data_IF_687446791119
#
_entry.id   IF_687446791119
#
_cell.length_a   1.000
_cell.length_b   1.000
_cell.length_c   1.000
_cell.angle_alpha   90.00
_cell.angle_beta   90.00
_cell.angle_gamma   90.00
#
_symmetry.space_group_name_H-M   'P 1'
#
loop_
_entity.id
_entity.type
_entity.pdbx_description
1 polymer ?
#
# COMPACT_ATOMS: atom_id res chain seq x y z
N UNK A 1 -0.57 6.27 -51.83
CA UNK A 1 0.31 5.54 -51.34
C UNK A 1 0.03 6.46 -49.84
N UNK A 2 -0.08 7.20 -49.35
CA UNK A 2 -0.32 8.09 -48.07
C UNK A 2 -1.50 6.54 -47.25
N UNK A 3 -2.24 5.88 -48.13
CA UNK A 3 -3.26 5.31 -46.97
C UNK A 3 -2.90 3.84 -46.85
N UNK A 4 -1.92 3.51 -47.47
CA UNK A 4 -0.90 1.95 -47.44
C UNK A 4 -0.56 2.36 -46.02
N UNK A 5 0.29 3.50 -45.56
CA UNK A 5 1.46 4.09 -44.72
C UNK A 5 0.29 4.24 -43.58
N UNK A 6 -1.27 4.64 -43.30
CA UNK A 6 -1.96 5.03 -42.38
C UNK A 6 -2.06 3.33 -41.52
N UNK A 7 -3.00 2.56 -42.64
CA UNK A 7 -3.39 1.13 -42.57
C UNK A 7 -2.24 0.52 -42.02
N UNK A 8 -0.75 0.68 -42.18
CA UNK A 8 0.35 0.24 -41.20
C UNK A 8 0.67 0.67 -39.96
N UNK A 9 0.48 1.43 -39.92
CA UNK A 9 0.37 2.59 -38.53
C UNK A 9 -0.82 2.13 -37.77
N UNK A 10 -2.09 1.82 -38.06
CA UNK A 10 -3.25 2.04 -36.87
C UNK A 10 -3.68 0.04 -36.93
N UNK A 11 -2.65 -0.46 -38.05
CA UNK A 11 -3.62 -2.32 -37.88
C UNK A 11 -2.07 -3.04 -37.98
N UNK A 12 -0.71 -2.46 -37.79
CA UNK A 12 0.50 -3.27 -38.10
C UNK A 12 1.32 -3.20 -36.73
N UNK A 13 1.48 -4.15 -35.96
CA UNK A 13 2.27 -4.94 -35.37
C UNK A 13 2.60 -3.89 -34.41
N UNK A 14 3.15 -2.61 -34.17
CA UNK A 14 3.90 -1.45 -34.14
C UNK A 14 2.52 -0.60 -33.21
N UNK A 15 1.07 -0.83 -33.40
CA UNK A 15 -0.59 -0.29 -33.21
C UNK A 15 -0.69 -1.33 -32.22
N UNK A 16 -0.55 -2.12 -31.83
CA UNK A 16 -1.13 -3.09 -30.98
C UNK A 16 -0.59 -2.49 -29.30
N UNK A 17 0.88 -1.91 -28.57
CA UNK A 17 0.47 -2.04 -27.66
C UNK A 17 -0.50 -0.62 -27.67
N UNK A 18 -0.98 0.55 -28.50
CA UNK A 18 -1.75 1.63 -28.60
C UNK A 18 -3.08 0.88 -28.29
N UNK A 19 -3.55 -0.18 -28.99
CA UNK A 19 -4.69 -0.51 -29.07
C UNK A 19 -5.06 -1.07 -27.23
N UNK A 20 -3.83 -2.42 -27.44
CA UNK A 20 -3.97 -2.81 -25.69
C UNK A 20 -4.28 -1.29 -24.63
N UNK A 21 -3.75 -0.55 -24.55
CA UNK A 21 -3.95 0.65 -24.18
C UNK A 21 -5.10 1.28 -23.76
N UNK A 22 -5.87 1.51 -25.32
CA UNK A 22 -6.80 2.08 -25.48
C UNK A 22 -8.18 0.89 -24.70
N UNK A 23 -8.13 -0.71 -24.78
CA UNK A 23 -8.56 -1.54 -24.41
C UNK A 23 -8.41 -1.05 -22.66
N UNK A 24 -7.55 -1.15 -22.24
CA UNK A 24 -7.20 -0.90 -21.08
C UNK A 24 -8.05 0.01 -20.61
N UNK A 25 -8.16 0.98 -21.01
CA UNK A 25 -8.51 2.51 -20.92
C UNK A 25 -10.08 2.34 -20.85
N UNK A 26 -10.92 1.76 -22.23
CA UNK A 26 -11.78 1.30 -21.81
C UNK A 26 -12.78 0.12 -20.53
N UNK A 27 -11.66 -0.26 -19.95
CA UNK A 27 -11.80 -1.30 -18.94
C UNK A 27 -11.39 -0.86 -17.80
N UNK A 28 -10.51 0.27 -17.71
CA UNK A 28 -10.71 1.43 -16.35
C UNK A 28 -12.00 1.98 -16.09
N UNK A 29 -12.72 2.34 -16.91
CA UNK A 29 -13.73 3.18 -17.22
C UNK A 29 -15.30 2.14 -16.56
N UNK A 30 -14.25 1.05 -17.16
CA UNK A 30 -15.76 0.13 -16.58
C UNK A 30 -15.48 -0.36 -15.33
N UNK A 31 -14.64 -0.57 -15.08
CA UNK A 31 -14.01 -1.19 -13.55
C UNK A 31 -14.45 0.12 -12.49
N UNK A 32 -13.78 1.29 -12.86
CA UNK A 32 -14.82 2.87 -12.00
C UNK A 32 -15.98 2.81 -11.79
N UNK A 33 -16.86 2.21 -12.43
CA UNK A 33 -18.39 2.34 -12.23
C UNK A 33 -18.74 1.35 -12.12
N UNK A 34 -18.15 0.08 -11.80
CA UNK A 34 -18.90 -1.00 -11.40
C UNK A 34 -18.19 -1.36 -10.06
N UNK A 35 -17.73 -1.23 -8.94
CA UNK A 35 -16.81 -1.30 -7.91
C UNK A 35 -17.13 -2.99 -7.36
N UNK A 36 -18.08 -3.38 -7.49
CA UNK A 36 -18.72 -4.65 -6.80
C UNK A 36 -18.10 -5.86 -8.26
N UNK A 37 -18.11 -5.42 -9.63
CA UNK A 37 -17.22 -6.02 -10.08
C UNK A 37 -16.01 -6.17 -10.35
N UNK A 38 -15.27 -5.12 -9.73
CA UNK A 38 -13.84 -4.66 -9.49
C UNK A 38 -13.24 -6.09 -8.29
N UNK A 39 -14.24 -5.82 -7.50
CA UNK A 39 -14.10 -6.71 -6.12
C UNK A 39 -13.93 -7.99 -6.67
N UNK A 40 -15.33 -8.46 -6.73
CA UNK A 40 -15.36 -10.20 -7.37
C UNK A 40 -15.07 -10.62 -8.27
N UNK A 41 -14.52 -10.05 -9.88
CA UNK A 41 -14.50 -10.55 -11.16
C UNK A 41 -12.30 -9.95 -10.66
N UNK A 42 -12.01 -8.76 -11.06
CA UNK A 42 -10.65 -8.63 -10.57
C UNK A 42 -9.96 -9.09 -9.54
N UNK A 43 -10.14 -8.23 -8.38
CA UNK A 43 -9.58 -8.54 -7.27
C UNK A 43 -9.50 -9.80 -6.28
N UNK A 44 -10.76 -10.71 -6.52
CA UNK A 44 -11.17 -11.49 -5.86
C UNK A 44 -9.85 -12.74 -6.61
N UNK A 45 -10.24 -12.36 -7.63
CA UNK A 45 -10.26 -14.12 -9.22
C UNK A 45 -8.70 -13.90 -9.46
N UNK A 46 -9.14 -12.70 -10.68
CA UNK A 46 -7.38 -12.57 -11.60
C UNK A 46 -6.81 -12.04 -10.74
N UNK A 47 -6.79 -11.11 -9.84
CA UNK A 47 -4.99 -10.59 -9.36
C UNK A 47 -4.45 -11.16 -8.64
N UNK A 48 -5.46 -12.26 -7.80
CA UNK A 48 -4.92 -13.22 -7.09
C UNK A 48 -3.93 -14.16 -8.06
N UNK A 49 -3.91 -14.62 -8.98
CA UNK A 49 -3.39 -15.10 -9.77
C UNK A 49 -2.14 -14.57 -10.88
N UNK A 50 -2.44 -13.30 -10.98
CA UNK A 50 -0.92 -12.36 -11.91
C UNK A 50 0.28 -12.16 -10.23
N UNK A 51 -0.88 -11.87 -8.97
CA UNK A 51 0.45 -11.77 -7.97
C UNK A 51 0.78 -12.80 -7.05
N UNK A 52 0.72 -14.08 -7.22
CA UNK A 52 1.13 -15.52 -7.07
C UNK A 52 2.21 -15.71 -8.49
N UNK A 53 1.79 -15.85 -9.53
CA UNK A 53 2.84 -15.57 -10.76
C UNK A 53 3.86 -14.53 -10.59
N UNK A 54 3.85 -13.37 -10.30
CA UNK A 54 5.01 -12.38 -10.16
C UNK A 54 5.78 -12.58 -8.70
N UNK A 55 4.87 -13.26 -7.88
CA UNK A 55 5.34 -13.40 -6.34
C UNK A 55 6.51 -14.49 -6.52
N UNK A 56 5.96 -15.55 -7.03
CA UNK A 56 6.54 -16.65 -7.84
C UNK A 56 7.99 -16.71 -8.20
N UNK A 57 7.81 -15.78 -9.74
CA UNK A 57 9.33 -15.25 -9.96
C UNK A 57 9.98 -14.41 -9.23
N UNK A 58 9.74 -13.80 -8.37
CA UNK A 58 10.45 -12.28 -7.85
C UNK A 58 11.12 -13.39 -6.28
N UNK A 59 10.27 -14.13 -5.99
CA UNK A 59 11.30 -14.73 -4.50
C UNK A 59 12.59 -15.81 -5.37
N UNK A 60 12.88 -16.13 -6.43
CA UNK A 60 13.90 -16.70 -6.37
C UNK A 60 15.51 -15.52 -6.93
N UNK A 61 15.04 -14.46 -6.65
CA UNK A 61 15.91 -13.04 -6.73
C UNK A 61 15.82 -12.58 -5.11
N UNK A 62 17.38 -12.14 -5.22
CA UNK A 62 17.62 -11.29 -3.40
C UNK A 62 17.39 -10.03 -3.73
N UNK A 63 17.46 -9.25 -4.98
CA UNK A 63 17.15 -7.73 -5.18
C UNK A 63 15.76 -7.67 -5.97
N UNK A 64 15.56 -6.90 -5.89
CA UNK A 64 14.48 -6.49 -6.61
C UNK A 64 14.58 -6.09 -8.08
N UNK A 65 13.22 -7.23 -8.49
CA UNK A 65 12.97 -6.86 -10.37
C UNK A 65 12.13 -5.72 -10.86
N UNK A 66 11.31 -5.28 -9.68
CA UNK A 66 10.75 -4.25 -9.96
C UNK A 66 12.43 -2.33 -9.72
N UNK A 67 12.97 -2.52 -9.47
CA UNK A 67 14.15 -1.70 -9.42
C UNK A 67 15.15 -1.99 -10.56
N UNK A 68 15.01 -3.17 -10.82
CA UNK A 68 15.92 -3.53 -12.17
C UNK A 68 15.28 -2.85 -13.58
N UNK A 69 14.19 -3.54 -13.25
CA UNK A 69 12.92 -3.03 -14.83
C UNK A 69 12.99 -1.25 -14.20
N UNK A 70 12.93 -0.54 -13.37
CA UNK A 70 12.63 0.72 -13.45
C UNK A 70 14.08 1.42 -13.83
N UNK A 71 15.13 0.53 -13.55
CA UNK A 71 16.65 1.11 -14.06
C UNK A 71 16.99 0.74 -15.92
N UNK A 72 16.24 -0.46 -16.32
CA UNK A 72 16.48 -0.56 -17.33
C UNK A 72 15.72 0.50 -18.13
N UNK A 73 14.34 0.74 -17.91
CA UNK A 73 13.28 1.47 -18.37
C UNK A 73 13.95 3.27 -18.90
N UNK A 74 14.68 3.70 -17.71
CA UNK A 74 15.56 4.79 -17.47
C UNK A 74 16.73 4.66 -18.47
N UNK A 75 17.44 3.54 -18.69
CA UNK A 75 18.03 3.33 -19.61
C UNK A 75 18.00 3.57 -21.08
N UNK A 76 16.87 2.66 -21.46
CA UNK A 76 15.96 2.71 -22.28
C UNK A 76 15.94 3.83 -23.07
N UNK A 77 14.77 5.53 -22.15
CA UNK A 77 14.56 6.06 -22.94
C UNK A 77 15.96 6.84 -22.85
N UNK A 78 17.02 6.82 -22.11
CA UNK A 78 18.52 7.70 -22.32
C UNK A 78 19.12 7.00 -23.70
N UNK A 79 18.80 5.91 -23.85
CA UNK A 79 19.55 5.46 -25.38
C UNK A 79 18.81 5.48 -26.52
N UNK A 80 17.59 5.76 -26.78
CA UNK A 80 16.38 6.22 -27.33
C UNK A 80 16.48 7.77 -27.92
N UNK A 81 16.83 8.51 -26.89
CA UNK A 81 17.11 9.65 -26.59
C UNK A 81 18.13 9.94 -27.29
N UNK A 82 19.35 9.95 -26.87
CA UNK A 82 20.99 10.06 -27.22
C UNK A 82 21.28 9.39 -28.77
N UNK A 83 20.16 8.26 -28.97
CA UNK A 83 20.05 7.61 -30.66
C UNK A 83 19.62 8.98 -31.66
N UNK A 84 18.78 9.67 -30.99
CA UNK A 84 17.73 10.77 -31.60
C UNK A 84 18.82 12.14 -31.96
N UNK A 85 19.33 12.43 -30.68
CA UNK A 85 20.55 13.29 -30.50
C UNK A 85 21.66 13.16 -31.50
N UNK A 86 21.96 11.85 -31.74
CA UNK A 86 23.05 11.64 -32.67
C UNK A 86 22.56 11.04 -33.85
N UNK A 87 21.07 11.61 -34.65
CA UNK A 87 20.60 11.79 -35.91
C UNK A 87 20.71 9.88 -36.05
N UNK A 88 20.38 9.00 -35.16
CA UNK A 88 20.83 7.65 -35.57
C UNK A 88 19.61 6.84 -35.82
N UNK A 89 18.60 7.61 -35.27
CA UNK A 89 17.06 7.59 -35.38
C UNK A 89 16.31 8.57 -35.52
N UNK A 90 15.14 8.93 -35.97
CA UNK A 90 14.38 10.54 -36.74
C UNK A 90 13.63 10.25 -35.13
N UNK A 91 13.35 11.22 -34.99
CA UNK A 91 12.06 12.12 -34.03
C UNK A 91 10.95 11.42 -33.67
N UNK A 92 10.15 11.08 -35.12
CA UNK A 92 8.88 10.74 -35.09
C UNK A 92 8.74 9.40 -34.62
N UNK A 93 10.42 8.05 -34.83
CA UNK A 93 10.43 6.63 -34.32
C UNK A 93 10.71 7.10 -32.57
N UNK A 94 11.75 8.22 -32.03
CA UNK A 94 11.93 8.40 -30.69
C UNK A 94 10.36 8.51 -30.15
N UNK A 95 9.52 9.49 -30.59
CA UNK A 95 8.14 9.70 -30.07
C UNK A 95 7.15 8.21 -30.27
N UNK A 96 7.45 7.68 -31.01
CA UNK A 96 6.58 6.63 -31.38
C UNK A 96 7.08 5.20 -30.30
N UNK A 97 8.50 5.10 -29.80
CA UNK A 97 9.04 3.97 -29.29
C UNK A 97 8.66 4.78 -27.59
N UNK A 98 8.58 5.88 -27.43
CA UNK A 98 8.31 6.43 -26.05
C UNK A 98 6.56 6.22 -25.75
N UNK A 99 5.55 6.40 -26.79
CA UNK A 99 4.66 6.07 -26.58
C UNK A 99 4.32 4.30 -26.20
N UNK A 100 4.99 3.92 -27.30
CA UNK A 100 4.66 2.33 -27.11
C UNK A 100 4.84 1.76 -25.85
N UNK A 101 6.32 1.93 -25.41
CA UNK A 101 7.02 1.89 -23.84
C UNK A 101 5.47 2.47 -22.86
N UNK A 102 5.15 3.62 -22.61
CA UNK A 102 4.15 4.05 -22.35
C UNK A 102 2.85 3.41 -22.32
N UNK A 103 2.89 2.74 -23.22
CA UNK A 103 1.55 2.12 -22.89
C UNK A 103 1.55 0.95 -22.89
N UNK A 104 2.89 -0.21 -23.24
CA UNK A 104 2.75 -1.16 -22.49
C UNK A 104 3.20 -1.02 -20.83
N UNK A 105 3.71 -0.17 -20.35
CA UNK A 105 3.87 -0.08 -18.96
C UNK A 105 2.45 0.11 -18.32
N UNK A 106 1.40 1.09 -18.70
CA UNK A 106 0.19 1.50 -18.50
C UNK A 106 -0.61 0.23 -18.21
N UNK A 107 -0.54 -0.54 -19.40
CA UNK A 107 -1.16 -2.11 -19.54
C UNK A 107 -0.81 -3.01 -18.81
N UNK A 108 0.79 -2.89 -18.49
CA UNK A 108 1.20 -4.12 -17.16
C UNK A 108 0.81 -3.57 -16.13
N UNK A 109 1.22 -2.25 -15.57
CA UNK A 109 0.46 -2.12 -14.27
C UNK A 109 -0.97 -2.46 -14.08
N UNK A 110 -1.93 -1.80 -14.99
CA UNK A 110 -3.29 -1.91 -14.92
C UNK A 110 -3.85 -3.70 -14.56
N UNK A 111 -3.21 -4.67 -15.54
CA UNK A 111 -3.65 -5.56 -15.43
C UNK A 111 -2.92 -6.35 -13.88
N UNK A 112 -1.67 -6.03 -13.61
CA UNK A 112 -1.53 -6.64 -12.57
C UNK A 112 -1.60 -5.61 -11.55
N UNK A 113 -1.49 -4.60 -11.33
CA UNK A 113 -2.27 -4.32 -9.75
C UNK A 113 -3.13 -2.85 -9.93
N UNK A 114 -3.22 -2.12 -10.94
CA UNK A 114 -4.08 -1.07 -11.19
C UNK A 114 -5.84 -0.92 -10.97
N UNK A 115 -6.14 -2.05 -11.58
CA UNK A 115 -7.65 -2.40 -11.33
C UNK A 115 -8.06 -2.25 -9.57
N UNK A 116 -6.95 -2.70 -8.83
CA UNK A 116 -7.45 -2.50 -7.58
C UNK A 116 -7.74 -1.14 -6.44
N UNK A 117 -7.51 0.10 -7.51
CA UNK A 117 -8.10 1.24 -7.67
C UNK A 117 -9.76 1.37 -7.37
N UNK A 118 -10.34 0.56 -8.31
CA UNK A 118 -11.57 0.26 -8.63
C UNK A 118 -12.20 -0.07 -7.01
N UNK A 119 -11.91 -0.63 -6.33
CA UNK A 119 -12.36 -1.75 -5.21
C UNK A 119 -13.46 -0.99 -4.77
N UNK A 120 -14.57 -1.86 -4.03
CA UNK A 120 -15.20 -1.61 -3.41
C UNK A 120 -14.68 -1.20 -1.68
N UNK A 121 -15.17 0.14 -1.65
CA UNK A 121 -14.63 0.59 -0.02
C UNK A 121 -14.38 0.05 0.97
N UNK A 122 -13.62 -0.28 1.56
CA UNK A 122 -13.27 -1.05 3.21
C UNK A 122 -14.50 -1.52 4.19
N UNK A 123 -15.58 -0.53 3.86
CA UNK A 123 -16.13 -0.56 5.09
C UNK A 123 -17.15 -1.81 4.51
N UNK A 124 -17.77 -0.99 3.32
CA UNK A 124 -18.55 -2.73 2.63
C UNK A 124 -17.68 -3.79 2.31
N UNK A 125 -16.63 -4.07 1.95
CA UNK A 125 -15.59 -5.18 1.92
C UNK A 125 -15.62 -5.84 2.98
N UNK A 126 -15.45 -4.89 4.65
CA UNK A 126 -15.36 -6.01 5.68
C UNK A 126 -16.96 -6.23 6.18
N UNK A 127 -17.69 -5.50 6.39
CA UNK A 127 -18.90 -5.21 6.44
C UNK A 127 -18.77 -4.48 7.66
N UNK A 128 -18.39 -3.30 7.92
CA UNK A 128 -18.04 -2.49 9.16
C UNK A 128 -18.82 -1.29 9.27
N UNK A 129 -19.73 -0.83 10.10
CA UNK A 129 -20.02 0.32 10.52
C UNK A 129 -19.71 1.43 10.05
N UNK A 130 -20.17 2.04 9.14
CA UNK A 130 -19.55 3.62 9.30
C UNK A 130 -19.98 4.00 10.71
N UNK A 131 -18.80 4.55 11.62
CA UNK A 131 -19.26 5.59 12.70
C UNK A 131 -19.90 7.09 12.71
N UNK A 132 -20.69 7.64 13.24
CA UNK A 132 -20.91 8.59 12.98
C UNK A 132 -19.75 9.75 13.86
N UNK A 133 -19.28 10.93 13.21
CA UNK A 133 -18.17 11.86 13.78
C UNK A 133 -19.32 11.96 15.55
N UNK A 134 -18.32 11.66 16.36
CA UNK A 134 -18.38 11.69 17.64
C UNK A 134 -17.64 11.91 18.73
N UNK A 135 -17.12 13.46 19.26
CA UNK A 135 -16.04 13.34 20.49
C UNK A 135 -16.10 12.70 21.76
N UNK A 136 -16.81 12.39 21.94
CA UNK A 136 -17.14 11.27 23.14
C UNK A 136 -16.42 10.20 22.63
N UNK A 137 -16.87 9.41 21.59
CA UNK A 137 -16.59 8.47 21.26
C UNK A 137 -14.89 7.83 20.53
N UNK A 138 -14.55 9.70 20.11
CA UNK A 138 -13.59 9.69 20.18
C UNK A 138 -12.07 9.70 20.86
N UNK A 139 -12.68 10.35 22.19
CA UNK A 139 -11.79 10.39 23.38
C UNK A 139 -12.05 8.74 23.47
N UNK A 140 -12.61 8.16 24.06
CA UNK A 140 -12.91 7.11 24.79
C UNK A 140 -11.72 5.91 23.41
N UNK A 141 -11.85 6.73 22.49
CA UNK A 141 -11.08 5.02 21.38
C UNK A 141 -9.85 5.60 22.00
N UNK A 142 -9.13 6.99 21.76
CA UNK A 142 -7.97 7.18 22.21
C UNK A 142 -7.34 6.96 23.80
N UNK A 143 -8.07 6.99 24.60
CA UNK A 143 -8.20 6.27 25.78
C UNK A 143 -7.29 4.95 25.90
N UNK A 144 -8.83 4.31 25.17
CA UNK A 144 -8.03 2.71 25.32
C UNK A 144 -6.94 2.77 24.29
N UNK A 145 -6.40 3.62 23.51
CA UNK A 145 -5.33 3.29 22.49
C UNK A 145 -3.95 3.72 22.88
N UNK A 146 -4.25 4.75 24.09
CA UNK A 146 -3.04 5.34 25.24
C UNK A 146 -2.62 3.92 25.80
N UNK A 147 -3.91 3.34 26.71
CA UNK A 147 -3.95 2.15 27.41
C UNK A 147 -3.27 1.13 27.24
N UNK A 148 -3.73 0.44 26.31
CA UNK A 148 -2.66 -0.08 24.83
C UNK A 148 -1.46 -0.36 24.39
N UNK A 149 -1.46 0.94 23.97
CA UNK A 149 0.14 1.60 24.21
C UNK A 149 1.27 1.41 24.87
N UNK A 150 0.69 1.51 25.98
CA UNK A 150 1.23 1.90 27.73
C UNK A 150 1.42 -0.01 27.86
N UNK A 151 0.63 -0.50 27.63
CA UNK A 151 0.47 -1.77 28.31
C UNK A 151 1.21 -3.20 27.50
N UNK A 152 1.60 -2.43 25.60
CA UNK A 152 2.18 -3.36 24.85
C UNK A 152 3.77 -3.00 24.35
N UNK A 153 4.16 -1.64 25.64
CA UNK A 153 5.59 -1.22 25.42
C UNK A 153 6.49 -2.98 26.14
N UNK A 154 7.46 -2.50 24.49
CA UNK A 154 8.64 -3.48 24.90
C UNK A 154 9.72 -3.06 23.69
N UNK A 155 11.14 -3.73 24.63
CA UNK A 155 12.11 -2.84 23.61
C UNK A 155 12.27 -4.29 22.01
N UNK A 156 13.10 -3.25 21.27
CA UNK A 156 13.40 -4.21 20.34
C UNK A 156 14.92 -4.89 19.50
N UNK A 157 15.63 -4.84 20.82
CA UNK A 157 17.06 -5.14 20.93
C UNK A 157 17.00 -6.51 20.76
N UNK A 158 15.95 -7.98 20.84
CA UNK A 158 16.05 -9.04 20.91
C UNK A 158 15.21 -9.48 19.39
N UNK A 159 14.68 -8.98 18.96
CA UNK A 159 14.17 -9.29 17.45
C UNK A 159 14.42 -9.21 16.46
N UNK A 160 14.48 -9.97 15.67
CA UNK A 160 15.36 -9.46 13.97
C UNK A 160 13.96 -9.33 13.10
N UNK A 161 14.29 -9.16 11.73
CA UNK A 161 13.53 -8.43 10.87
C UNK A 161 12.64 -10.14 10.01
N UNK A 162 13.50 -10.69 10.31
CA UNK A 162 13.33 -12.18 9.37
C UNK A 162 12.30 -12.54 10.45
N UNK A 163 12.10 -12.52 11.89
CA UNK A 163 11.18 -12.93 12.77
C UNK A 163 9.87 -12.11 13.10
N UNK A 164 10.17 -10.91 12.30
CA UNK A 164 9.04 -9.62 12.43
C UNK A 164 8.40 -10.32 11.06
N UNK A 165 8.45 -10.83 10.07
CA UNK A 165 8.30 -11.28 8.86
C UNK A 165 7.24 -12.23 8.93
N UNK A 166 7.54 -13.06 9.58
CA UNK A 166 7.16 -14.42 10.25
C UNK A 166 6.03 -14.41 10.77
N UNK A 167 5.89 -13.21 11.99
CA UNK A 167 5.29 -13.31 12.67
C UNK A 167 3.84 -11.89 12.10
N UNK A 168 4.32 -11.14 11.22
CA UNK A 168 3.48 -9.98 10.29
C UNK A 168 2.07 -11.18 9.52
N UNK A 169 3.09 -12.17 8.78
CA UNK A 169 2.94 -13.24 7.69
C UNK A 169 1.74 -14.31 8.63
N UNK A 170 2.15 -14.85 9.55
CA UNK A 170 1.37 -15.37 10.52
C UNK A 170 0.07 -14.38 10.91
N UNK A 171 0.27 -13.86 11.28
CA UNK A 171 -1.18 -12.39 12.05
C UNK A 171 -1.70 -12.47 10.69
N UNK A 172 -1.34 -11.64 9.05
CA UNK A 172 -2.35 -12.07 8.03
C UNK A 172 -2.81 -13.24 7.78
N UNK A 173 -2.48 -14.31 8.12
CA UNK A 173 -3.19 -15.79 7.89
C UNK A 173 -4.20 -15.86 8.53
N UNK A 174 -3.76 -15.65 9.97
CA UNK A 174 -5.00 -15.38 10.87
C UNK A 174 -6.23 -14.98 10.63
N UNK A 175 -5.74 -13.70 9.96
CA UNK A 175 -7.22 -12.58 9.76
C UNK A 175 -7.45 -12.79 8.54
N UNK A 176 -6.74 -13.19 7.57
CA UNK A 176 -7.11 -13.65 6.08
C UNK A 176 -8.97 -13.48 6.03
N UNK A 177 -9.40 -14.57 6.25
CA UNK A 177 -11.06 -14.47 6.23
C UNK A 177 -11.43 -13.55 6.38
N UNK A 178 -11.38 -12.39 8.12
CA UNK A 178 -12.38 -11.09 8.45
C UNK A 178 -12.07 -10.41 7.36
N UNK A 179 -10.99 -10.26 7.17
CA UNK A 179 -10.06 -9.00 5.70
C UNK A 179 -10.31 -9.45 4.35
N UNK A 180 -11.35 -10.37 4.20
CA UNK A 180 -11.84 -11.14 2.41
C UNK A 180 -10.81 -10.97 1.85
N UNK A 181 -9.11 -11.30 2.19
CA UNK A 181 -8.33 -11.88 1.65
C UNK A 181 -8.01 -13.30 0.84
N UNK A 182 -7.85 -13.20 -0.29
CA UNK A 182 -6.76 -14.77 -0.70
C UNK A 182 -5.77 -14.99 -0.32
N UNK A 183 -5.78 -16.02 0.50
CA UNK A 183 -4.37 -16.36 1.06
C UNK A 183 -3.89 -17.67 0.84
N UNK A 184 -2.70 -18.28 0.54
CA UNK A 184 -1.91 -17.54 0.14
C UNK A 184 -1.54 -16.32 -0.67
N UNK A 185 -1.04 -15.19 -0.82
CA UNK A 185 -1.19 -14.80 -2.15
C UNK A 185 0.01 -14.53 -2.55
N UNK A 186 0.74 -15.50 -2.90
CA UNK A 186 2.39 -15.61 -3.59
C UNK A 186 3.23 -15.89 -2.22
N UNK A 187 4.39 -15.27 -2.12
CA UNK A 187 5.57 -15.80 -0.91
C UNK A 187 5.43 -13.63 -0.52
N UNK A 188 5.69 -13.61 0.64
CA UNK A 188 6.46 -12.14 0.52
C UNK A 188 7.63 -11.98 1.51
N UNK A 189 8.85 -11.60 0.83
CA UNK A 189 10.22 -11.35 1.45
C UNK A 189 10.66 -9.80 0.96
N UNK A 190 10.27 -9.15 1.84
CA UNK A 190 10.60 -7.84 2.26
C UNK A 190 12.45 -7.80 1.20
N UNK A 191 11.93 -6.87 0.20
CA UNK A 191 13.53 -6.61 -0.44
C UNK A 191 14.19 -4.82 0.14
N UNK A 192 15.32 -4.76 -0.18
CA UNK A 192 15.51 -3.50 0.57
C UNK A 192 15.31 -2.67 -0.96
N UNK A 193 15.16 -1.59 -0.20
CA UNK A 193 15.07 -0.42 -1.48
C UNK A 193 16.53 -0.22 -2.02
N UNK A 194 16.25 0.03 -3.44
CA UNK A 194 17.98 -0.10 -4.04
C UNK A 194 18.50 0.84 -3.81
N UNK A 195 17.91 2.21 -4.12
CA UNK A 195 18.23 3.59 -3.26
C UNK A 195 17.25 4.16 -2.09
N UNK A 196 17.41 3.41 -0.97
CA UNK A 196 16.96 3.89 0.38
C UNK A 196 17.26 5.05 0.33
N UNK A 197 17.99 5.48 0.40
CA UNK A 197 18.52 7.17 0.64
C UNK A 197 17.86 8.06 0.16
N UNK A 198 17.33 7.84 -1.42
CA UNK A 198 16.86 8.89 -1.79
C UNK A 198 15.53 9.01 -1.52
N UNK A 199 14.80 7.48 -1.31
CA UNK A 199 13.50 7.24 -0.89
C UNK A 199 13.16 7.92 0.05
N UNK A 200 14.16 7.88 1.08
CA UNK A 200 13.93 8.47 2.55
C UNK A 200 13.46 9.50 2.53
N UNK A 201 14.51 10.37 1.49
CA UNK A 201 14.30 11.98 1.36
C UNK A 201 12.72 12.16 0.94
N UNK A 202 12.51 11.21 0.21
CA UNK A 202 10.97 11.36 0.07
C UNK A 202 9.61 10.95 0.69
N UNK A 203 10.11 10.72 2.22
CA UNK A 203 9.33 10.26 2.97
C UNK A 203 9.06 8.96 2.64
N UNK A 204 9.15 7.87 1.75
CA UNK A 204 8.99 6.39 1.31
C UNK A 204 9.68 5.55 2.27
N UNK A 205 8.86 5.37 3.19
CA UNK A 205 9.53 4.38 4.27
C UNK A 205 9.42 2.81 3.88
N UNK A 206 8.43 2.47 3.01
CA UNK A 206 8.15 1.46 1.68
C UNK A 206 7.78 1.59 0.75
N UNK A 207 7.76 0.69 -0.27
CA UNK A 207 6.73 0.71 -1.52
C UNK A 207 6.62 -0.55 -2.03
N UNK A 208 4.99 -0.58 -3.05
CA UNK A 208 5.01 -1.78 -3.45
C UNK A 208 5.32 -1.77 -4.96
N UNK A 209 6.35 -3.00 -5.35
CA UNK A 209 6.42 -2.72 -6.63
C UNK A 209 5.22 -3.93 -7.42
N UNK A 210 4.20 -2.94 -8.42
CA UNK A 210 3.70 -3.97 -8.81
C UNK A 210 3.98 -4.39 -10.07
N UNK A 211 5.01 -4.25 -11.08
CA UNK A 211 5.76 -5.00 -12.09
C UNK A 211 5.94 -6.82 -12.00
N UNK A 212 6.77 -6.61 -10.30
CA UNK A 212 6.65 -8.12 -10.19
C UNK A 212 6.40 -8.46 -8.39
N UNK A 213 5.48 -7.70 -8.27
CA UNK A 213 4.85 -8.33 -7.03
C UNK A 213 5.35 -8.27 -5.75
N UNK A 214 6.15 -7.19 -5.98
CA UNK A 214 7.32 -6.90 -4.51
C UNK A 214 6.98 -5.80 -3.82
N UNK A 215 7.48 -6.46 -2.29
CA UNK A 215 7.59 -5.52 -1.18
C UNK A 215 8.72 -5.01 -0.80
N UNK A 216 9.04 -3.81 -1.03
CA UNK A 216 10.23 -3.56 -0.48
C UNK A 216 10.00 -2.30 0.85
N UNK A 217 11.21 -2.53 2.01
CA UNK A 217 11.13 -1.60 3.30
C UNK A 217 12.39 -0.88 2.97
N UNK A 218 12.27 0.47 3.40
CA UNK A 218 14.16 0.94 3.48
C UNK A 218 14.60 0.38 4.48
N UNK A 219 15.72 0.68 4.26
CA UNK A 219 16.86 -0.02 5.42
C UNK A 219 17.26 0.68 6.77
N UNK A 220 16.75 1.87 6.17
CA UNK A 220 16.48 2.94 7.47
C UNK A 220 15.94 3.10 8.40
N UNK A 221 14.82 2.16 8.34
CA UNK A 221 13.51 2.22 9.16
C UNK A 221 13.66 1.71 10.81
N UNK A 222 13.55 2.40 12.03
CA UNK A 222 13.85 1.76 13.62
C UNK A 222 13.30 0.83 12.93
N UNK A 223 13.55 -0.06 14.37
CA UNK A 223 12.82 -1.76 14.35
C UNK A 223 11.21 -1.62 15.31
N UNK A 224 11.06 -0.76 15.85
CA UNK A 224 9.97 -0.20 16.62
C UNK A 224 9.05 0.15 15.49
N UNK A 225 9.40 0.77 14.19
CA UNK A 225 8.40 1.26 12.83
C UNK A 225 8.33 0.00 11.62
N UNK A 226 9.67 -0.86 12.22
CA UNK A 226 9.02 -2.22 11.09
C UNK A 226 8.03 -3.00 10.83
N UNK A 227 7.96 -3.13 11.55
CA UNK A 227 6.25 -4.09 11.81
C UNK A 227 5.33 -3.80 11.12
N UNK A 228 4.81 -2.30 11.85
CA UNK A 228 3.86 -1.75 11.00
C UNK A 228 3.65 -1.33 9.61
N UNK A 229 4.86 -1.14 9.30
CA UNK A 229 4.99 -0.78 8.21
C UNK A 229 5.57 -1.83 7.46
N UNK A 230 5.61 -2.91 7.32
CA UNK A 230 5.85 -3.97 6.56
C UNK A 230 4.44 -4.72 6.27
N UNK A 231 3.75 -4.73 7.42
CA UNK A 231 2.45 -5.11 7.55
C UNK A 231 1.20 -4.11 6.47
N UNK A 232 1.75 -3.00 6.67
CA UNK A 232 0.94 -1.44 5.38
C UNK A 232 1.62 -2.50 4.24
N UNK A 233 2.90 -2.50 3.92
CA UNK A 233 3.01 -3.23 2.18
C UNK A 233 2.39 -4.57 1.94
N UNK A 234 2.68 -5.66 2.70
CA UNK A 234 2.03 -6.15 2.74
C UNK A 234 0.16 -6.10 2.05
N UNK A 235 -0.36 -5.48 2.79
CA UNK A 235 -1.52 -4.83 2.13
C UNK A 235 -1.63 -4.62 1.05
N UNK A 236 -1.09 -3.69 0.29
CA UNK A 236 -0.71 -3.33 -0.93
C UNK A 236 -0.23 -4.53 -1.89
N UNK A 237 0.49 -5.35 -1.67
CA UNK A 237 0.55 -6.88 -2.37
C UNK A 237 -0.73 -7.87 -2.53
N UNK A 238 -1.47 -7.20 -1.26
CA UNK A 238 -3.19 -7.94 -1.04
C UNK A 238 -4.52 -7.12 -1.95
N UNK A 239 -3.46 -6.09 -3.43
CA UNK A 239 -4.53 -5.50 -3.67
C UNK A 239 -5.22 -4.64 -3.12
N UNK A 240 -4.68 -3.99 -1.96
CA UNK A 240 -5.12 -2.54 -1.06
C UNK A 240 -4.34 -1.33 -1.55
N UNK A 241 -5.29 -0.82 -2.40
CA UNK A 241 -4.26 0.75 -2.82
C UNK A 241 -4.64 1.97 -2.37
N UNK A 242 -5.45 1.89 -1.34
CA UNK A 242 -5.37 3.74 -0.33
C UNK A 242 -4.83 3.38 0.52
N UNK A 243 -4.03 4.09 0.86
CA UNK A 243 -2.84 4.32 2.06
C UNK A 243 -3.78 4.54 3.59
N UNK A 244 -4.87 4.96 3.62
CA UNK A 244 -5.76 5.17 4.77
C UNK A 244 -5.95 3.65 4.96
N UNK A 245 -6.34 2.65 4.28
CA UNK A 245 -6.81 1.25 4.23
C UNK A 245 -5.50 0.51 4.48
N UNK A 246 -4.60 0.63 3.99
CA UNK A 246 -3.23 -0.33 4.09
C UNK A 246 -3.08 0.05 5.33
N UNK A 247 -3.20 1.46 5.77
CA UNK A 247 -2.76 1.42 7.57
C UNK A 247 -3.41 1.21 8.50
N UNK A 248 -4.71 0.53 7.97
CA UNK A 248 -5.45 0.48 8.56
C UNK A 248 -5.76 -1.36 8.82
N UNK A 249 -5.16 -2.09 7.62
CA UNK A 249 -4.73 -3.58 7.70
C UNK A 249 -3.92 -3.58 8.12
N UNK A 250 -2.71 -2.88 8.33
CA UNK A 250 -1.35 -3.35 9.07
C UNK A 250 -1.88 -3.13 10.22
N UNK A 251 -2.39 -1.67 11.23
CA UNK A 251 -2.72 -1.71 12.14
C UNK A 251 -3.40 -2.97 12.89
N UNK A 252 -4.40 -3.26 12.17
CA UNK A 252 -5.35 -4.32 12.71
C UNK A 252 -4.51 -6.18 12.68
N UNK A 253 -3.58 -6.22 11.56
CA UNK A 253 -3.33 -7.60 12.12
C UNK A 253 -2.02 -7.53 12.81
N UNK A 254 -1.64 -6.05 13.00
CA UNK A 254 -0.50 -5.57 13.94
C UNK A 254 -1.28 -5.66 15.41
N UNK A 255 -2.19 -5.41 16.01
CA UNK A 255 -2.43 -5.20 17.15
C UNK A 255 -3.55 -6.41 17.59
N UNK A 256 -4.29 -7.19 16.31
CA UNK A 256 -4.73 -8.75 16.73
C UNK A 256 -3.85 -9.79 16.59
N UNK A 257 -2.33 -9.62 16.73
CA UNK A 257 -1.69 -10.80 16.86
C UNK A 257 -1.18 -10.84 18.18
N UNK A 258 -0.41 -11.97 18.38
CA UNK A 258 -0.21 -12.22 19.60
C UNK A 258 1.56 -12.05 19.78
N UNK A 259 2.11 -10.77 19.45
CA UNK A 259 3.49 -10.77 19.33
C UNK A 259 3.53 -8.99 19.87
N UNK A 260 4.11 -8.37 20.87
CA UNK A 260 4.01 -7.57 21.62
C UNK A 260 4.86 -6.15 20.65
N UNK A 261 5.88 -7.06 20.02
CA UNK A 261 6.72 -5.99 19.00
C UNK A 261 5.30 -5.63 18.12
N UNK A 262 5.03 -6.38 17.12
CA UNK A 262 3.70 -6.31 16.19
C UNK A 262 2.92 -5.18 17.10
N UNK A 263 2.49 -5.43 18.42
CA UNK A 263 1.11 -4.29 19.12
C UNK A 263 1.65 -2.76 19.02
N UNK A 264 2.84 -2.82 20.03
CA UNK A 264 3.79 -1.56 19.96
C UNK A 264 3.83 -1.14 18.96
N UNK A 265 4.32 -1.52 17.79
CA UNK A 265 5.03 -0.95 16.35
C UNK A 265 3.48 -0.11 16.09
N UNK A 266 2.73 -1.07 15.96
CA UNK A 266 1.27 -0.38 15.21
C UNK A 266 0.22 0.71 16.01
N UNK A 267 0.05 0.57 17.49
CA UNK A 267 -0.42 1.43 18.13
C UNK A 267 0.83 2.83 17.88
N UNK A 268 2.14 2.52 18.58
CA UNK A 268 3.05 3.63 18.05
C UNK A 268 2.81 4.97 16.85
N UNK A 269 2.32 3.81 15.79
CA UNK A 269 2.13 4.50 14.41
C UNK A 269 0.66 5.20 14.83
N UNK A 270 0.26 4.24 14.78
CA UNK A 270 -1.83 4.83 15.06
C UNK A 270 -1.64 6.42 15.77
N UNK A 271 -1.17 6.04 17.55
CA UNK A 271 -0.93 6.89 18.09
C UNK A 271 -1.18 8.46 17.57
N UNK A 272 0.31 8.72 16.70
CA UNK A 272 0.37 9.66 16.06
C UNK A 272 -0.73 10.82 14.87
N UNK A 273 -1.52 9.52 14.83
CA UNK A 273 -2.55 9.92 13.93
C UNK A 273 -3.79 10.88 14.81
N UNK A 274 -4.00 9.73 15.80
CA UNK A 274 -4.90 10.58 16.93
C UNK A 274 -4.13 11.91 17.41
N UNK A 275 -3.19 11.58 18.10
CA UNK A 275 -2.71 12.87 18.69
C UNK A 275 -2.60 13.97 17.68
N UNK A 276 -2.78 13.70 15.96
CA UNK A 276 -2.45 14.93 15.71
C UNK A 276 -4.50 15.81 15.07
N UNK A 277 -5.24 14.54 15.31
CA UNK A 277 -6.58 15.02 14.81
C UNK A 277 -7.24 15.59 16.08
N UNK A 278 -6.61 15.16 17.75
CA UNK A 278 -7.08 15.23 18.52
C UNK A 278 -6.51 16.35 19.32
N UNK A 279 -5.94 17.00 18.83
CA UNK A 279 -5.50 18.40 19.31
C UNK A 279 -6.13 19.47 19.75
N UNK A 280 -7.36 19.62 19.63
CA UNK A 280 -7.78 20.98 19.71
C UNK A 280 -9.53 20.40 20.57
N UNK A 281 -9.70 19.05 21.10
CA UNK A 281 -10.44 18.43 21.56
C UNK A 281 -10.53 18.87 23.03
N UNK A 282 -11.79 18.76 23.63
CA UNK A 282 -11.77 18.99 25.10
C UNK A 282 -11.20 17.90 25.92
N UNK A 283 -10.40 17.89 27.25
CA UNK A 283 -10.28 17.00 28.09
C UNK A 283 -9.08 16.36 27.08
N UNK A 284 -8.12 16.51 26.08
CA UNK A 284 -7.43 15.96 25.12
C UNK A 284 -5.99 15.85 25.70
N UNK A 285 -5.64 17.03 26.91
CA UNK A 285 -4.13 17.39 27.20
C UNK A 285 -4.11 16.23 28.53
N UNK A 286 -5.34 15.94 28.74
CA UNK A 286 -4.98 15.30 30.20
C UNK A 286 -5.43 13.61 29.81
N UNK A 287 -5.87 13.30 28.32
CA UNK A 287 -5.52 11.79 28.15
C UNK A 287 -4.09 11.81 27.77
N UNK A 288 -3.75 12.65 27.04
CA UNK A 288 -1.89 12.89 26.86
C UNK A 288 -0.99 12.88 28.00
N UNK A 289 -1.74 12.97 29.25
CA UNK A 289 -0.61 12.89 30.03
C UNK A 289 -0.52 11.77 30.71
N UNK A 290 -1.19 10.61 30.27
CA UNK A 290 -1.33 9.36 30.68
C UNK A 290 -0.37 8.19 29.69
N UNK A 291 0.03 8.98 29.29
CA UNK A 291 0.85 8.45 27.97
C UNK A 291 2.32 7.89 28.91
N UNK A 292 2.94 6.74 29.46
CA UNK A 292 3.54 6.73 30.05
C UNK A 292 5.39 6.90 29.49
N UNK A 293 6.26 7.96 30.34
CA UNK A 293 7.43 8.25 29.87
C UNK A 293 8.34 7.41 28.87
N UNK A 294 8.72 6.52 29.21
CA UNK A 294 9.07 5.65 27.79
C UNK A 294 8.64 5.32 26.44
N UNK A 295 7.12 5.25 26.20
CA UNK A 295 6.33 5.69 25.12
C UNK A 295 6.28 7.30 24.99
N UNK A 296 6.52 7.96 25.49
CA UNK A 296 6.79 9.13 24.96
C UNK A 296 8.33 9.17 24.26
N UNK A 297 9.33 8.77 24.95
CA UNK A 297 11.00 9.12 24.56
C UNK A 297 10.26 7.94 22.87
N UNK A 298 9.75 7.25 22.72
CA UNK A 298 9.94 6.34 21.68
C UNK A 298 9.18 7.13 20.49
N UNK A 299 7.88 7.52 20.68
CA UNK A 299 7.29 8.66 20.05
C UNK A 299 8.13 10.16 19.58
N UNK A 300 8.54 9.93 20.57
CA UNK A 300 9.68 11.92 20.11
C UNK A 300 11.17 10.83 19.15
N UNK A 301 11.57 9.83 19.56
CA UNK A 301 12.33 8.99 18.87
C UNK A 301 11.93 8.42 17.18
N UNK A 302 11.04 8.07 16.85
CA UNK A 302 9.85 7.66 15.90
C UNK A 302 10.09 9.02 14.73
N UNK A 303 9.19 10.27 15.66
CA UNK A 303 8.89 11.76 15.13
C UNK A 303 10.33 12.54 14.81
N UNK A 304 11.04 11.88 15.35
CA UNK A 304 12.69 12.50 14.88
C UNK A 304 13.42 11.85 14.03
N UNK A 305 13.52 10.67 13.93
CA UNK A 305 14.24 9.74 12.66
C UNK A 305 12.96 10.05 11.38
N UNK A 306 12.03 10.71 11.52
CA UNK A 306 11.43 10.99 10.23
C UNK A 306 11.79 11.97 9.72
N UNK A 307 11.87 12.94 10.99
CA UNK A 307 12.18 14.25 10.15
C UNK A 307 13.68 14.23 9.85
N UNK A 308 14.13 13.49 10.42
CA UNK A 308 15.89 13.49 9.92
C UNK A 308 16.30 12.69 8.56
N UNK A 309 15.02 11.88 8.51
CA UNK A 309 15.14 11.22 7.00
C UNK A 309 14.77 12.12 5.72
N UNK A 310 13.64 12.90 5.85
CA UNK A 310 13.13 13.74 5.02
C UNK A 310 13.62 14.83 4.47
N UNK A 311 13.63 15.32 2.87
CA UNK A 311 13.87 16.26 2.41
C UNK A 311 12.78 17.00 1.76
N UNK A 312 12.47 18.51 2.87
CA UNK A 312 10.96 18.96 1.99
C UNK A 312 10.84 18.98 0.71
N UNK A 313 12.21 19.83 0.23
CA UNK A 313 11.32 19.84 -1.64
C UNK A 313 11.37 18.54 -2.13
N UNK A 314 12.08 17.27 -1.91
CA UNK A 314 12.51 15.94 -2.52
C UNK A 314 10.53 15.77 -2.37
N UNK A 315 10.27 15.42 -0.82
CA UNK A 315 8.69 15.07 -0.30
C UNK A 315 7.75 16.01 -0.83
N UNK A 316 7.77 17.35 -1.12
CA UNK A 316 7.17 17.96 -1.65
C UNK A 316 6.92 17.86 -3.00
N UNK A 317 7.94 17.02 -3.96
CA UNK A 317 7.73 16.95 -5.37
C UNK A 317 7.13 15.77 -5.67
N UNK A 318 7.64 14.76 -4.89
CA UNK A 318 6.94 12.96 -4.53
C UNK A 318 5.34 13.51 -4.60
N UNK A 319 5.14 13.91 -3.11
CA UNK A 319 3.61 14.21 -2.66
C UNK A 319 3.14 14.95 -3.99
N UNK A 320 3.53 15.62 -4.90
CA UNK A 320 2.41 16.41 -6.34
C UNK A 320 2.34 15.42 -7.03
N UNK A 321 3.69 14.60 -7.05
CA UNK A 321 3.37 13.11 -8.27
C UNK A 321 2.25 12.42 -7.59
N UNK A 322 1.90 11.93 -6.62
CA UNK A 322 1.54 11.20 -6.23
C UNK A 322 0.47 11.35 -6.50
N UNK A 323 -0.36 12.92 -5.67
CA UNK A 323 -1.72 13.76 -5.15
C UNK A 323 -2.48 13.42 -7.14
N UNK A 324 -1.35 13.83 -8.29
CA UNK A 324 -2.02 13.73 -9.44
C UNK A 324 -2.16 12.00 -9.84
N UNK A 325 -1.42 11.34 -9.70
CA UNK A 325 -1.50 10.27 -10.13
C UNK A 325 -2.82 9.22 -9.50
N UNK A 326 -2.86 9.64 -7.85
CA UNK A 326 -4.42 9.25 -7.28
C UNK A 326 -5.44 9.84 -7.89
N UNK A 327 -5.46 11.00 -8.42
CA UNK A 327 -7.09 11.89 -8.72
C UNK A 327 -7.18 11.28 -9.90
N UNK A 328 -5.87 10.80 -10.78
CA UNK A 328 -6.24 10.07 -12.18
C UNK A 328 -6.70 8.55 -12.13
N UNK A 329 -6.29 8.01 -10.50
CA UNK A 329 -7.17 6.71 -10.66
C UNK A 329 -7.98 7.04 -9.54
N UNK A 330 -9.01 8.31 -9.87
CA UNK A 330 -10.53 8.68 -9.21
C UNK A 330 -10.30 8.00 -7.93
N UNK A 331 -9.22 8.50 -6.70
CA UNK A 331 -9.26 8.50 -5.20
C UNK A 331 -9.72 9.68 -4.94
N UNK A 332 -11.28 9.40 -4.23
CA UNK A 332 -12.00 10.69 -4.12
C UNK A 332 -11.17 11.15 -2.28
N UNK A 333 -10.60 12.06 -2.13
CA UNK A 333 -10.47 13.02 -0.99
C UNK A 333 -11.64 12.85 0.20
N UNK A 334 -11.35 12.01 1.40
CA UNK A 334 -12.91 12.09 2.11
C UNK A 334 -12.78 13.54 2.71
N UNK A 335 -14.18 13.89 2.97
CA UNK A 335 -14.39 14.99 3.26
C UNK A 335 -14.71 14.67 4.92
N UNK A 336 -14.61 15.51 5.68
CA UNK A 336 -15.01 16.13 7.15
C UNK A 336 -14.52 15.19 8.07
N UNK A 337 -14.67 15.92 9.48
CA UNK A 337 -14.29 15.43 11.00
C UNK A 337 -13.05 14.29 11.40
N UNK A 338 -13.04 12.82 10.52
CA UNK A 338 -11.99 12.56 10.60
C UNK A 338 -11.68 11.77 9.69
N UNK A 339 -10.37 12.03 9.18
CA UNK A 339 -9.08 11.72 7.66
C UNK A 339 -8.66 10.77 7.92
N UNK A 340 -8.70 9.62 6.56
CA UNK A 340 -7.62 8.60 6.59
C UNK A 340 -7.64 7.94 7.53
N UNK A 341 -7.04 7.27 8.14
CA UNK A 341 -7.09 5.96 8.64
C UNK A 341 -7.80 5.81 10.21
N UNK A 342 -7.79 7.02 10.38
CA UNK A 342 -8.53 7.56 12.00
C UNK A 342 -9.88 6.90 11.84
N UNK A 343 -10.66 7.41 10.77
CA UNK A 343 -12.22 7.40 10.49
C UNK A 343 -12.19 5.40 10.52
N UNK A 344 -11.72 4.63 9.68
CA UNK A 344 -11.48 3.22 9.68
C UNK A 344 -11.19 2.41 11.14
N UNK A 345 -10.20 3.33 11.74
CA UNK A 345 -10.44 2.80 13.25
C UNK A 345 -11.53 3.04 13.55
N UNK A 346 -11.64 4.37 13.96
CA UNK A 346 -13.12 4.78 14.93
C UNK A 346 -14.39 3.87 14.12
N UNK A 347 -14.47 3.75 13.01
CA UNK A 347 -15.35 2.59 12.43
C UNK A 347 -15.40 1.44 13.43
N UNK A 348 -13.92 0.39 12.94
CA UNK A 348 -13.84 -0.93 13.89
C UNK A 348 -14.33 -0.84 15.19
N UNK A 349 -13.70 0.45 15.89
CA UNK A 349 -13.77 0.52 17.10
C UNK A 349 -14.80 0.83 18.01
N UNK A 350 -16.12 1.04 17.01
CA UNK A 350 -17.49 1.27 17.34
C UNK A 350 -18.22 -0.37 17.41
N UNK A 351 -17.63 -0.35 16.10
CA UNK A 351 -18.50 -1.80 15.36
C UNK A 351 -18.09 -2.71 16.45
N UNK A 352 -19.15 -3.33 17.54
CA UNK A 352 -18.67 -4.62 18.49
C UNK A 352 -19.02 -5.81 17.91
N UNK A 353 -19.94 -5.83 16.59
CA UNK A 353 -19.99 -6.86 15.56
C UNK A 353 -18.75 -7.18 14.83
N UNK A 354 -18.26 -6.25 14.66
CA UNK A 354 -16.64 -6.58 13.55
C UNK A 354 -15.69 -7.02 14.57
N UNK A 355 -15.69 -6.65 15.61
CA UNK A 355 -14.83 -6.47 16.77
C UNK A 355 -14.63 -8.53 17.35
N UNK A 356 -15.83 -9.04 17.17
CA UNK A 356 -16.19 -10.15 17.51
C UNK A 356 -16.01 -10.91 16.34
N UNK A 357 -16.27 -10.59 15.53
CA UNK A 357 -15.98 -10.97 14.00
C UNK A 357 -14.33 -11.61 13.89
N UNK A 358 -13.54 -10.48 14.34
CA UNK A 358 -12.27 -10.62 14.31
C UNK A 358 -11.64 -11.92 15.41
N UNK A 359 -11.68 -11.83 16.39
CA UNK A 359 -12.26 -12.01 17.41
C UNK A 359 -12.39 -14.03 17.63
N UNK A 360 -13.68 -13.76 16.49
CA UNK A 360 -14.51 -15.19 16.60
C UNK A 360 -13.15 -16.39 15.94
N UNK A 361 -12.16 -17.26 16.28
CA UNK A 361 -11.90 -18.75 15.36
C UNK A 361 -13.05 -19.50 14.79
N UNK A 362 -13.75 -18.71 13.54
CA UNK A 362 -14.43 -20.01 12.58
C UNK A 362 -13.20 -20.67 11.44
N UNK A 363 -12.79 -21.74 11.81
CA UNK A 363 -11.88 -21.78 10.19
C UNK A 363 -12.77 -22.27 9.27
N UNK A 364 -12.55 -21.71 7.62
CA UNK A 364 -13.44 -22.32 7.04
C UNK A 364 -12.79 -23.58 6.95
N UNK A 365 -14.14 -24.03 6.26
CA UNK A 365 -13.81 -25.72 5.99
C UNK A 365 -12.93 -25.57 4.39
N UNK A 366 -11.76 -26.09 4.13
CA UNK A 366 -11.03 -26.59 3.22
C UNK A 366 -12.12 -27.19 2.05
N UNK A 367 -11.90 -27.14 0.95
CA UNK A 367 -12.75 -28.06 0.10
C UNK A 367 -11.81 -29.39 0.20
N UNK A 368 -11.90 -30.43 0.51
CA UNK A 368 -11.47 -31.53 0.44
C UNK A 368 -11.15 -31.85 -0.96
N UNK A 369 -10.19 -31.94 -1.54
CA UNK A 369 -9.81 -32.78 -2.90
C UNK A 369 -10.25 -33.97 -3.09
N UNK A 370 -10.87 -34.06 -3.97
CA UNK A 370 -11.02 -34.77 -4.70
C UNK A 370 -10.79 -34.89 -5.81
#
# INVERSE_FOLDING_TARGET
>A
MAKNKFRTIVIGKAALPIWLALLTFGLTEFFSRYPKITETVYSQVLYPIFAFCLSFLSKWFSFSLDDVFYGLLVLFVITIFLMTVFRKIKFSRFLLLVIQTLAICYVLFYWFWGFNYYRSGINNRLSIAISKPDTVQFMRVLEDLIARTNASYCNFDSISKVEINALVEASYQKHASFLKLSYPLGTRTPKPITLSSFFAKASIAGYYGPFFGEVHLNDSLLLIEYPQVLAHEFAHQFGITSEAEANFYGWLVCTQSNSKHLQYSADISMINYFLSQGRRLHNFQELVQQIQKPVIDDIRKVQKHSENMRNERIEKAAGKVNDVYLKTNKVEKGIEDYFGVVQFVMDYSTDSVAQKRVGSKKPHPHPSPK
#
